data_IF_601305129823
#
_entry.id   IF_601305129823
#
_cell.length_a   1.000
_cell.length_b   1.000
_cell.length_c   1.000
_cell.angle_alpha   90.00
_cell.angle_beta   90.00
_cell.angle_gamma   90.00
#
_symmetry.space_group_name_H-M   'P 1'
#
loop_
_entity.id
_entity.type
_entity.pdbx_description
1 polymer ?
#
# COMPACT_ATOMS: atom_id res chain seq x y z
N UNK A 1 -26.35 71.54 4.51
CA UNK A 1 -25.82 70.32 5.60
C UNK A 1 -25.94 68.92 4.56
N UNK A 2 -26.42 68.88 3.84
CA UNK A 2 -26.35 67.04 3.02
C UNK A 2 -25.64 66.90 2.38
N UNK A 3 -24.84 68.48 1.65
CA UNK A 3 -23.34 67.57 0.93
C UNK A 3 -22.10 66.81 1.83
N UNK A 4 -22.15 67.15 3.45
CA UNK A 4 -21.18 66.79 3.77
C UNK A 4 -21.57 65.49 4.25
N UNK A 5 -22.86 65.12 5.32
CA UNK A 5 -23.24 63.60 4.95
C UNK A 5 -22.47 63.17 4.49
N UNK A 6 -22.81 63.33 3.07
CA UNK A 6 -22.77 62.44 1.89
C UNK A 6 -21.34 62.26 1.16
N UNK A 7 -20.05 63.01 1.73
CA UNK A 7 -18.99 62.85 1.50
C UNK A 7 -18.09 62.26 2.54
N UNK A 8 -18.71 62.16 4.03
CA UNK A 8 -18.09 61.26 5.14
C UNK A 8 -18.67 59.75 4.87
N UNK A 9 -19.68 59.58 3.75
CA UNK A 9 -19.55 58.44 4.16
C UNK A 9 -19.48 57.71 2.69
N UNK A 10 -19.02 58.33 1.55
CA UNK A 10 -17.58 58.10 0.45
C UNK A 10 -16.61 57.80 1.26
N UNK A 11 -15.70 58.72 2.40
CA UNK A 11 -14.50 58.64 2.71
C UNK A 11 -14.57 57.53 3.68
N UNK A 12 -15.33 57.02 4.41
CA UNK A 12 -15.86 56.01 5.07
C UNK A 12 -15.81 54.72 4.50
N UNK A 13 -16.41 54.57 3.00
CA UNK A 13 -16.64 53.84 2.64
C UNK A 13 -15.33 53.39 1.47
N UNK A 14 -14.73 54.88 0.81
CA UNK A 14 -13.17 54.92 0.39
C UNK A 14 -12.10 53.84 1.70
N UNK A 15 -12.31 54.39 2.81
CA UNK A 15 -11.24 53.69 3.73
C UNK A 15 -11.91 52.32 3.62
N UNK A 16 -12.69 51.97 4.25
CA UNK A 16 -13.18 50.61 4.58
C UNK A 16 -12.54 49.36 3.11
N UNK A 17 -12.66 50.10 1.88
CA UNK A 17 -12.40 49.38 0.70
C UNK A 17 -10.55 49.23 0.77
N UNK A 18 -10.03 49.63 1.03
CA UNK A 18 -8.40 50.33 1.11
C UNK A 18 -8.19 49.65 2.19
N UNK A 19 -8.79 49.83 3.48
CA UNK A 19 -8.46 48.47 4.75
C UNK A 19 -8.64 46.73 3.66
N UNK A 20 -9.99 46.45 3.30
CA UNK A 20 -9.91 45.69 2.78
C UNK A 20 -9.26 45.17 1.60
N UNK A 21 -8.65 45.74 0.79
CA UNK A 21 -7.61 45.45 -0.65
C UNK A 21 -6.13 45.36 0.34
N UNK A 22 -6.15 46.03 1.35
CA UNK A 22 -4.91 45.89 2.49
C UNK A 22 -3.92 44.69 2.98
N UNK A 23 -5.41 44.37 3.52
CA UNK A 23 -5.51 42.60 3.98
C UNK A 23 -5.61 41.93 3.08
N UNK A 24 -5.56 41.94 2.10
CA UNK A 24 -6.09 40.47 0.90
C UNK A 24 -4.69 40.57 0.41
N UNK A 25 -4.38 41.59 0.17
CA UNK A 25 -2.55 41.85 -0.46
C UNK A 25 -1.55 40.69 0.55
N UNK A 26 -1.95 41.58 1.94
CA UNK A 26 -1.01 40.51 3.17
C UNK A 26 -1.31 39.17 3.06
N UNK A 27 -2.31 38.75 2.64
CA UNK A 27 -2.59 37.38 2.70
C UNK A 27 -2.25 36.80 1.37
N UNK A 28 -2.17 37.30 0.23
CA UNK A 28 -1.79 36.77 -0.56
C UNK A 28 -0.11 36.98 -0.51
N UNK A 29 0.63 38.06 0.33
CA UNK A 29 1.97 38.12 0.09
C UNK A 29 2.18 36.52 1.52
N UNK A 30 1.44 36.68 2.58
CA UNK A 30 1.86 35.79 3.48
C UNK A 30 1.72 33.98 2.87
N UNK A 31 0.96 33.96 1.60
CA UNK A 31 0.67 32.31 1.45
C UNK A 31 2.34 32.50 0.42
N UNK A 32 2.24 32.99 -0.60
CA UNK A 32 3.47 33.06 -1.19
C UNK A 32 4.55 32.75 -0.78
N UNK A 33 4.82 33.56 0.55
CA UNK A 33 6.00 33.65 1.81
C UNK A 33 6.06 31.93 2.46
N UNK A 34 4.83 31.36 2.58
CA UNK A 34 4.39 29.68 2.96
C UNK A 34 4.69 29.09 2.46
N UNK A 35 4.61 29.37 1.04
CA UNK A 35 5.24 28.37 0.02
C UNK A 35 6.58 28.52 -0.52
N UNK A 36 7.09 29.77 -0.69
CA UNK A 36 8.86 29.85 -0.54
C UNK A 36 9.54 28.86 0.26
N UNK A 37 8.59 28.87 1.71
CA UNK A 37 9.25 28.23 2.76
C UNK A 37 9.29 26.62 2.75
N UNK A 38 8.25 25.99 2.21
CA UNK A 38 7.70 24.65 1.63
C UNK A 38 8.47 24.43 0.72
N UNK A 39 8.64 25.11 -0.14
CA UNK A 39 10.11 24.96 -1.29
C UNK A 39 11.42 24.93 -0.97
N UNK A 40 11.82 25.36 0.07
CA UNK A 40 13.08 25.62 0.51
C UNK A 40 13.37 24.65 1.33
N UNK A 41 11.83 23.89 2.62
CA UNK A 41 12.01 22.61 2.82
C UNK A 41 12.21 21.47 2.13
N UNK A 42 11.14 21.47 1.16
CA UNK A 42 11.05 20.37 0.14
C UNK A 42 13.07 20.39 -0.60
N UNK A 43 13.54 20.95 -0.88
CA UNK A 43 15.01 21.35 -1.17
C UNK A 43 15.90 20.47 0.08
N UNK A 44 15.79 21.24 1.14
CA UNK A 44 16.25 20.71 2.06
C UNK A 44 15.86 19.05 2.23
N UNK A 45 14.68 18.61 2.93
CA UNK A 45 14.30 17.32 2.57
C UNK A 45 15.00 16.16 1.09
N UNK A 46 14.67 16.90 0.18
CA UNK A 46 15.15 16.63 -1.25
C UNK A 46 16.73 15.87 -0.95
N UNK A 47 17.71 16.91 -0.84
CA UNK A 47 18.69 16.46 -0.33
C UNK A 47 19.47 15.66 0.74
N UNK A 48 18.70 15.51 1.60
CA UNK A 48 18.87 14.82 2.99
C UNK A 48 18.50 13.00 2.36
N UNK A 49 16.89 13.38 1.97
CA UNK A 49 16.45 11.70 1.41
C UNK A 49 17.60 11.20 -0.07
N UNK A 50 18.43 12.03 -0.78
CA UNK A 50 18.89 11.54 -2.07
C UNK A 50 20.34 11.35 -0.99
N UNK A 51 20.47 11.96 -0.27
CA UNK A 51 22.09 11.65 0.55
C UNK A 51 22.14 9.89 1.19
N UNK A 52 20.69 9.64 1.73
CA UNK A 52 20.22 8.42 2.28
C UNK A 52 20.25 7.47 1.60
N UNK A 53 19.74 7.67 0.42
CA UNK A 53 19.59 6.83 -0.99
C UNK A 53 20.84 6.33 -1.46
N UNK A 54 21.42 6.85 -1.38
CA UNK A 54 23.14 7.01 -2.06
C UNK A 54 24.05 6.54 -1.31
N UNK A 55 23.66 6.65 0.20
CA UNK A 55 24.67 5.74 1.10
C UNK A 55 23.87 4.57 1.15
N UNK A 56 22.70 4.51 1.37
CA UNK A 56 22.37 2.72 1.21
C UNK A 56 22.74 1.92 -0.09
N UNK A 57 22.89 2.70 -1.59
CA UNK A 57 23.97 2.18 -2.56
C UNK A 57 24.65 1.34 -2.19
N UNK A 58 25.71 2.62 -1.71
CA UNK A 58 27.32 1.94 -1.54
C UNK A 58 27.51 0.89 -0.35
N UNK A 59 26.52 0.97 0.58
CA UNK A 59 26.25 -0.74 1.38
C UNK A 59 26.11 -1.51 0.66
N UNK A 60 24.69 -1.67 0.32
CA UNK A 60 24.09 -2.75 -0.89
C UNK A 60 24.94 -3.52 -2.43
N UNK A 61 25.47 -2.26 -2.87
CA UNK A 61 26.57 -2.43 -3.77
C UNK A 61 28.15 -3.13 -3.24
N UNK A 62 28.46 -2.69 -2.18
CA UNK A 62 29.69 -2.98 -1.78
C UNK A 62 29.19 -4.80 -0.78
N UNK A 63 28.37 -5.14 -0.46
CA UNK A 63 27.97 -6.26 0.08
C UNK A 63 27.65 -7.28 -1.34
N UNK A 64 27.01 -6.65 -2.14
CA UNK A 64 26.81 -7.65 -3.81
C UNK A 64 27.91 -8.04 -4.32
N UNK A 65 29.39 -7.42 -4.43
CA UNK A 65 30.13 -7.30 -5.14
C UNK A 65 31.48 -8.22 -3.73
N UNK A 66 30.92 -8.35 -2.39
CA UNK A 66 31.24 -9.24 -1.18
C UNK A 66 31.63 -10.46 -1.65
N UNK A 67 29.52 -10.60 -1.73
CA UNK A 67 28.79 -12.40 -1.74
C UNK A 67 28.78 -13.07 -3.25
N UNK A 68 28.56 -12.04 -4.00
CA UNK A 68 28.62 -12.75 -5.44
C UNK A 68 29.86 -12.36 -6.35
N UNK A 69 31.22 -13.50 -5.87
CA UNK A 69 32.20 -13.58 -6.41
C UNK A 69 31.91 -13.99 -8.12
N UNK A 70 32.74 -13.57 -9.34
CA UNK A 70 32.75 -13.70 -10.48
C UNK A 70 32.56 -15.05 -10.70
N UNK A 71 31.53 -15.79 -11.84
CA UNK A 71 31.66 -17.03 -12.09
C UNK A 71 32.91 -17.94 -11.72
N UNK A 72 34.09 -17.47 -12.45
CA UNK A 72 35.28 -17.57 -12.68
C UNK A 72 35.45 -18.20 -11.47
N UNK A 73 35.26 -17.63 -10.07
CA UNK A 73 35.95 -17.93 -8.82
C UNK A 73 35.57 -18.75 -8.20
N UNK A 74 34.07 -18.80 -9.01
CA UNK A 74 33.03 -20.17 -7.93
C UNK A 74 33.90 -21.57 -8.60
N UNK A 75 34.00 -21.32 -10.24
CA UNK A 75 34.78 -22.65 -10.52
C UNK A 75 35.94 -22.93 -10.27
N UNK A 76 37.04 -21.66 -9.91
CA UNK A 76 38.08 -21.86 -9.15
C UNK A 76 38.21 -22.11 -8.00
N UNK A 77 37.05 -22.10 -6.96
CA UNK A 77 37.07 -22.79 -5.35
C UNK A 77 36.48 -24.02 -5.99
N UNK A 78 35.48 -24.01 -6.62
CA UNK A 78 35.11 -25.77 -6.83
C UNK A 78 36.27 -26.90 -6.88
N UNK A 79 36.79 -26.30 -8.15
CA UNK A 79 38.48 -27.00 -8.30
C UNK A 79 39.45 -26.89 -7.61
N UNK A 80 39.92 -26.24 -6.94
CA UNK A 80 40.83 -26.03 -5.49
C UNK A 80 40.18 -26.93 -4.29
N UNK A 81 39.15 -27.31 -3.94
CA UNK A 81 38.64 -28.05 -3.42
C UNK A 81 38.27 -29.43 -3.79
N UNK A 82 38.64 -29.85 -5.12
CA UNK A 82 38.83 -31.04 -5.78
C UNK A 82 40.46 -31.19 -5.57
N UNK A 83 41.17 -30.34 -5.65
CA UNK A 83 42.92 -31.03 -5.10
C UNK A 83 43.23 -30.96 -4.08
N UNK A 84 42.55 -30.04 -2.99
CA UNK A 84 43.23 -30.16 -1.95
C UNK A 84 42.99 -31.40 -1.13
N UNK A 85 42.34 -32.26 -1.76
CA UNK A 85 42.22 -33.53 -0.85
C UNK A 85 43.93 -33.98 -1.48
N UNK A 86 44.64 -33.90 -2.01
CA UNK A 86 45.50 -34.43 -2.87
C UNK A 86 46.66 -34.28 -2.77
N UNK A 87 46.95 -32.86 -2.12
CA UNK A 87 48.47 -32.20 -2.84
C UNK A 87 48.81 -31.09 -1.63
N UNK A 88 49.92 -30.43 -0.85
CA UNK A 88 49.78 -29.05 0.24
C UNK A 88 50.12 -27.77 -0.38
N UNK A 89 50.01 -26.78 0.14
CA UNK A 89 50.90 -27.00 1.26
C UNK A 89 50.71 -26.23 2.65
N UNK A 90 51.87 -26.38 3.90
CA UNK A 90 51.73 -26.65 5.62
C UNK A 90 51.32 -25.09 5.50
N UNK A 91 50.37 -24.53 5.86
CA UNK A 91 50.37 -22.93 6.74
C UNK A 91 50.55 -23.30 8.11
N UNK A 92 51.63 -22.44 8.47
CA UNK A 92 52.07 -22.48 9.74
C UNK A 92 51.01 -21.42 10.99
N UNK A 93 49.89 -21.61 10.96
CA UNK A 93 48.90 -21.02 11.66
C UNK A 93 48.43 -21.98 13.11
N UNK A 94 49.14 -23.74 12.75
CA UNK A 94 48.96 -24.49 14.07
C UNK A 94 50.26 -24.59 14.96
N UNK A 95 50.87 -23.43 14.66
CA UNK A 95 52.43 -23.66 15.96
C UNK A 95 52.29 -23.26 17.48
N UNK A 96 50.99 -22.29 17.58
CA UNK A 96 50.29 -22.23 18.82
C UNK A 96 49.44 -22.93 19.11
N UNK A 97 49.59 -23.15 20.60
CA UNK A 97 48.06 -23.90 21.26
C UNK A 97 47.12 -23.03 20.56
N UNK A 98 46.48 -23.68 19.84
CA UNK A 98 44.80 -23.11 19.15
C UNK A 98 44.00 -23.85 19.79
N UNK A 99 44.07 -24.78 21.36
CA UNK A 99 43.36 -25.14 22.16
C UNK A 99 41.90 -24.23 22.73
N UNK A 100 41.54 -23.65 21.37
CA UNK A 100 40.09 -23.48 21.73
C UNK A 100 39.32 -24.13 20.91
N UNK A 101 38.57 -25.05 21.17
CA UNK A 101 37.38 -25.55 20.72
C UNK A 101 36.72 -24.65 19.63
N UNK A 102 36.07 -25.13 18.74
CA UNK A 102 35.23 -23.87 17.56
C UNK A 102 34.09 -24.42 18.75
N UNK A 103 33.70 -22.85 18.63
CA UNK A 103 31.68 -22.51 19.37
C UNK A 103 30.94 -23.15 19.42
N UNK A 104 30.03 -23.88 20.04
CA UNK A 104 28.91 -24.76 19.30
C UNK A 104 28.10 -23.69 18.33
N UNK A 105 27.19 -24.70 17.92
CA UNK A 105 26.30 -24.58 16.73
C UNK A 105 25.88 -23.17 17.43
N UNK A 106 25.23 -22.12 16.21
CA UNK A 106 23.93 -21.29 17.26
C UNK A 106 22.63 -22.30 16.93
N UNK A 107 21.86 -21.73 17.80
CA UNK A 107 20.55 -22.09 18.08
C UNK A 107 19.73 -22.26 16.66
N UNK A 108 19.09 -23.41 16.61
CA UNK A 108 18.04 -23.29 15.20
C UNK A 108 17.03 -22.05 15.28
N UNK A 109 16.80 -21.56 13.93
CA UNK A 109 15.70 -20.43 14.09
C UNK A 109 14.89 -20.76 14.56
N UNK A 110 13.85 -19.62 14.98
CA UNK A 110 12.50 -19.93 15.79
C UNK A 110 11.78 -20.20 14.49
N UNK A 111 10.54 -21.37 14.72
CA UNK A 111 9.82 -21.63 13.72
C UNK A 111 8.98 -20.68 13.02
N UNK A 112 8.53 -20.68 12.23
CA UNK A 112 7.85 -19.61 11.13
C UNK A 112 6.50 -19.53 11.60
N UNK A 113 6.15 -18.36 11.84
CA UNK A 113 3.89 -18.27 12.00
C UNK A 113 3.78 -19.02 11.15
N UNK A 114 2.19 -19.51 12.15
CA UNK A 114 1.09 -20.26 11.11
C UNK A 114 0.82 -19.78 9.90
N UNK A 115 0.46 -20.18 8.95
CA UNK A 115 0.00 -19.48 7.99
C UNK A 115 -1.68 -19.29 8.54
N UNK A 116 -2.05 -17.70 8.00
CA UNK A 116 -3.32 -17.26 8.23
C UNK A 116 -4.67 -18.37 7.72
N UNK A 117 -5.70 -18.40 8.56
CA UNK A 117 -6.43 -19.59 7.78
C UNK A 117 -6.91 -19.49 6.23
N UNK A 118 -7.26 -20.42 5.23
CA UNK A 118 -7.80 -19.83 3.84
C UNK A 118 -9.11 -19.49 4.50
N UNK A 119 -9.54 -18.38 3.66
CA UNK A 119 -11.26 -18.33 3.30
C UNK A 119 -12.09 -19.51 3.57
N UNK A 120 -13.31 -19.03 3.92
CA UNK A 120 -14.43 -19.94 3.89
C UNK A 120 -14.72 -20.29 2.65
N UNK A 121 -15.10 -21.37 2.29
CA UNK A 121 -16.15 -21.43 0.97
C UNK A 121 -17.37 -20.85 1.06
N UNK A 122 -17.40 -20.67 -0.51
CA UNK A 122 -18.84 -19.96 -0.96
C UNK A 122 -19.98 -21.24 -0.41
N UNK A 123 -21.15 -20.42 -0.22
CA UNK A 123 -22.27 -21.34 0.05
C UNK A 123 -22.54 -22.61 -1.13
N UNK A 124 -23.31 -23.42 -0.91
CA UNK A 124 -23.40 -24.33 -1.67
C UNK A 124 -25.05 -23.64 -2.54
N UNK A 125 -25.30 -24.55 -4.11
CA UNK A 125 -26.30 -24.05 -4.14
C UNK A 125 -27.62 -24.17 -3.97
N UNK A 126 -29.03 -23.80 -4.30
CA UNK A 126 -29.85 -24.01 -3.40
C UNK A 126 -30.43 -25.48 -4.37
N UNK A 127 -31.07 -26.25 -3.41
CA UNK A 127 -31.74 -27.39 -3.78
C UNK A 127 -32.69 -27.34 -5.14
N UNK A 128 -33.02 -28.08 -6.01
CA UNK A 128 -33.58 -27.62 -6.85
C UNK A 128 -34.91 -27.67 -6.39
N UNK A 129 -36.30 -27.42 -7.26
CA UNK A 129 -37.48 -27.50 -6.93
C UNK A 129 -38.03 -29.05 -6.62
N UNK A 130 -38.72 -29.13 -5.51
CA UNK A 130 -39.71 -30.52 -5.30
C UNK A 130 -40.31 -30.83 -6.35
N UNK A 131 -40.06 -32.27 -6.77
CA UNK A 131 -41.23 -32.79 -8.25
C UNK A 131 -42.59 -32.65 -7.28
N UNK A 132 -43.79 -32.03 -8.53
CA UNK A 132 -44.79 -31.66 -7.90
C UNK A 132 -45.67 -32.91 -7.40
N UNK A 133 -46.15 -33.13 -7.06
CA UNK A 133 -47.55 -34.21 -6.22
C UNK A 133 -48.63 -34.56 -7.13
N UNK A 134 -48.49 -36.02 -7.13
CA UNK A 134 -49.17 -36.59 -8.08
C UNK A 134 -50.19 -36.76 -8.26
N UNK A 135 -50.84 -35.30 -8.27
CA UNK A 135 -53.00 -35.46 -7.78
C UNK A 135 -53.48 -34.25 -8.87
N UNK A 136 -52.48 -33.83 -9.83
CA UNK A 136 -53.42 -32.90 -10.86
C UNK A 136 -54.24 -33.75 -11.99
N UNK A 137 -55.08 -34.76 -11.57
CA UNK A 137 -55.24 -35.50 -11.96
C UNK A 137 -57.42 -35.05 -12.11
N UNK A 138 -56.98 -33.53 -12.64
CA UNK A 138 -58.47 -33.40 -13.07
C UNK A 138 -58.43 -32.54 -14.51
N UNK A 139 -59.39 -32.87 -15.08
CA UNK A 139 -59.70 -32.42 -16.70
C UNK A 139 -59.27 -30.92 -17.12
N UNK A 140 -59.27 -30.48 -17.30
CA UNK A 140 -59.44 -29.19 -17.78
C UNK A 140 -60.82 -28.82 -18.69
N UNK A 141 -61.56 -28.17 -17.91
CA UNK A 141 -63.17 -27.78 -18.56
C UNK A 141 -62.81 -26.89 -19.84
N UNK A 142 -63.39 -26.80 -21.12
CA UNK A 142 -63.71 -26.06 -21.99
C UNK A 142 -63.71 -24.77 -21.71
N UNK A 143 -63.29 -23.54 -21.97
CA UNK A 143 -63.30 -22.25 -21.99
C UNK A 143 -65.24 -21.67 -22.38
N UNK A 144 -65.68 -21.35 -21.35
CA UNK A 144 -66.51 -20.72 -21.60
C UNK A 144 -66.38 -19.03 -22.31
N UNK A 145 -66.80 -18.90 -23.76
CA UNK A 145 -66.97 -17.87 -24.37
C UNK A 145 -67.65 -16.61 -23.80
N UNK A 146 -66.47 -15.42 -22.72
CA UNK A 146 -66.84 -14.61 -22.43
C UNK A 146 -66.63 -14.19 -20.76
N UNK A 147 -65.79 -14.08 -20.19
CA UNK A 147 -65.83 -13.28 -18.61
C UNK A 147 -64.26 -12.94 -18.84
N UNK A 148 -64.08 -12.13 -18.23
CA UNK A 148 -63.28 -11.43 -17.79
C UNK A 148 -62.76 -11.95 -16.40
N UNK A 149 -61.42 -12.43 -15.76
CA UNK A 149 -61.40 -12.43 -14.61
C UNK A 149 -59.61 -11.84 -14.47
N UNK A 150 -60.13 -10.93 -13.54
CA UNK A 150 -58.78 -9.31 -13.04
C UNK A 150 -57.96 -10.61 -12.28
N UNK A 151 -56.90 -10.99 -12.90
CA UNK A 151 -55.85 -11.33 -11.64
C UNK A 151 -55.14 -10.03 -11.05
N UNK A 152 -55.53 -9.95 -10.09
CA UNK A 152 -54.58 -10.19 -8.42
C UNK A 152 -54.15 -8.36 -8.61
N UNK A 153 -54.47 -7.80 -7.52
CA UNK A 153 -54.01 -7.01 -6.33
C UNK A 153 -53.49 -7.59 -5.50
N UNK A 154 -52.87 -6.90 -4.00
CA UNK A 154 -51.59 -5.78 -3.98
C UNK A 154 -50.47 -6.14 -3.75
N UNK A 155 -49.44 -5.37 -3.49
CA UNK A 155 -48.95 -4.08 -2.33
C UNK A 155 -47.74 -5.16 -1.14
N UNK A 156 -46.49 -5.09 -1.25
CA UNK A 156 -45.59 -4.29 0.47
C UNK A 156 -44.15 -3.86 -0.62
N UNK A 157 -43.88 -3.12 -0.98
CA UNK A 157 -42.94 -2.39 0.27
C UNK A 157 -42.17 -3.09 0.69
N UNK A 158 -41.01 -2.73 0.83
CA UNK A 158 -39.72 -2.84 1.81
C UNK A 158 -39.01 -1.72 1.74
N UNK A 159 -38.80 -1.29 2.99
CA UNK A 159 -37.93 0.58 2.89
C UNK A 159 -36.87 0.48 3.14
N UNK A 160 -36.61 1.40 2.64
CA UNK A 160 -35.12 2.07 2.81
C UNK A 160 -35.30 2.51 4.15
#
# INVERSE_FOLDING_TARGET
MSVQSAFDDKVFSMGAIQLLSGVAALAVIGSIVSLVYMVNDINTFYNDAIHDLNEFKKVANSAWHKMTPHPAELTRERRSVKTRRGAGPTCGCASGPNTCPPGPPGPPGNPGTAGQPGRDGNPGQPGGPGVPGGDAAYCPCPSRSGAAVQSDAPSADYKQ
#
